data_IF_660087367901
#
_entry.id   IF_660087367901
#
_cell.length_a   1.000
_cell.length_b   1.000
_cell.length_c   1.000
_cell.angle_alpha   90.00
_cell.angle_beta   90.00
_cell.angle_gamma   90.00
#
_symmetry.space_group_name_H-M   'P 1'
#
loop_
_entity.id
_entity.type
_entity.pdbx_description
1 polymer ?
#
# COMPACT_ATOMS: atom_id res chain seq x y z
N UNK A 1 21.19 8.23 -18.47
CA UNK A 1 21.10 9.45 -19.92
C UNK A 1 19.36 8.95 -20.22
N UNK A 2 18.81 10.00 -20.79
CA UNK A 2 17.10 10.06 -21.01
C UNK A 2 17.45 10.51 -22.49
N UNK A 3 16.13 9.20 -22.82
CA UNK A 3 15.96 9.32 -24.18
C UNK A 3 15.05 10.86 -24.73
N UNK A 4 14.08 11.43 -24.19
CA UNK A 4 13.04 12.31 -24.01
C UNK A 4 13.29 13.06 -22.74
N UNK A 5 13.32 14.42 -22.67
CA UNK A 5 12.85 15.06 -21.73
C UNK A 5 11.47 16.41 -22.21
N UNK A 6 10.14 16.15 -21.64
CA UNK A 6 9.42 16.68 -21.07
C UNK A 6 9.09 17.64 -20.39
N UNK A 7 8.43 18.90 -20.67
CA UNK A 7 8.92 20.35 -20.15
C UNK A 7 7.51 21.19 -19.69
N UNK A 8 6.71 21.05 -18.48
CA UNK A 8 5.15 21.64 -19.04
C UNK A 8 5.88 23.16 -17.72
N UNK A 9 5.53 24.10 -18.87
CA UNK A 9 5.95 25.68 -17.75
C UNK A 9 4.70 26.06 -17.36
N UNK A 10 3.97 26.36 -16.55
CA UNK A 10 2.64 27.34 -15.92
C UNK A 10 3.07 28.25 -14.98
N UNK A 11 2.53 29.52 -15.44
CA UNK A 11 2.56 30.36 -14.20
C UNK A 11 1.53 30.86 -13.55
N UNK A 12 1.36 31.39 -12.57
CA UNK A 12 0.05 32.23 -12.07
C UNK A 12 0.17 33.55 -11.27
N UNK A 13 -0.47 34.51 -11.04
CA UNK A 13 -0.43 35.41 -10.12
C UNK A 13 0.23 35.35 -8.65
N UNK A 14 -0.34 34.34 -7.98
CA UNK A 14 -0.46 33.62 -6.73
C UNK A 14 0.33 32.48 -6.51
N UNK A 15 0.73 31.96 -5.60
CA UNK A 15 1.13 30.84 -5.54
C UNK A 15 0.23 29.48 -5.40
N UNK A 16 -1.10 30.20 -5.25
CA UNK A 16 -2.75 29.35 -4.95
C UNK A 16 -2.94 28.76 -6.73
N UNK A 17 -2.72 30.14 -7.49
CA UNK A 17 -3.21 30.01 -8.96
C UNK A 17 -2.11 28.60 -9.87
N UNK A 18 -0.81 28.48 -8.96
CA UNK A 18 0.39 27.50 -9.60
C UNK A 18 -0.47 26.57 -8.99
N UNK A 19 -0.78 26.31 -8.03
CA UNK A 19 -1.47 24.72 -7.25
C UNK A 19 -2.40 24.48 -7.98
N UNK A 20 -3.15 25.57 -8.44
CA UNK A 20 -4.77 24.96 -9.04
C UNK A 20 -4.71 24.22 -10.49
N UNK A 21 -3.48 24.76 -11.10
CA UNK A 21 -2.96 24.45 -12.34
C UNK A 21 -2.03 23.33 -12.30
N UNK A 22 -1.36 22.57 -11.17
CA UNK A 22 -0.72 21.60 -11.16
C UNK A 22 -2.36 20.44 -10.71
N UNK A 23 -3.09 20.89 -10.10
CA UNK A 23 -3.71 19.78 -9.61
C UNK A 23 -4.69 19.82 -10.61
N UNK A 24 -5.04 20.55 -11.71
CA UNK A 24 -6.05 20.42 -12.78
C UNK A 24 -5.31 19.54 -13.77
N UNK A 25 -4.22 19.61 -13.87
CA UNK A 25 -3.03 18.89 -14.87
C UNK A 25 -3.22 17.14 -13.93
N UNK A 26 -2.24 16.97 -12.47
CA UNK A 26 -2.39 15.54 -12.00
C UNK A 26 -3.35 15.10 -11.07
N UNK A 27 -4.36 15.87 -10.69
CA UNK A 27 -5.69 15.33 -10.21
C UNK A 27 -5.71 15.82 -8.59
N UNK A 28 -6.67 16.21 -8.07
CA UNK A 28 -7.41 17.06 -6.88
C UNK A 28 -7.28 15.70 -5.97
N UNK A 29 -6.63 16.05 -4.56
CA UNK A 29 -7.02 14.91 -3.51
C UNK A 29 -8.06 14.72 -3.18
N UNK A 30 -8.44 14.14 -2.82
CA UNK A 30 -10.30 13.09 -2.22
C UNK A 30 -10.53 13.95 -0.87
N UNK A 31 -11.63 14.16 -0.31
CA UNK A 31 -12.06 15.00 0.75
C UNK A 31 -11.51 14.00 2.20
N UNK A 32 -10.48 14.98 3.03
CA UNK A 32 -9.82 14.18 4.21
C UNK A 32 -10.98 14.06 4.88
N UNK A 33 -11.18 12.36 5.45
CA UNK A 33 -12.64 12.19 6.17
C UNK A 33 -11.58 12.79 7.61
N UNK A 34 -12.82 12.99 8.48
CA UNK A 34 -12.46 14.02 9.59
C UNK A 34 -11.61 12.83 10.58
N UNK A 35 -12.02 11.53 10.57
CA UNK A 35 -11.62 10.28 11.55
C UNK A 35 -9.94 10.25 11.15
N UNK A 36 -9.51 10.38 10.12
CA UNK A 36 -8.25 10.84 9.61
C UNK A 36 -7.19 11.55 10.15
N UNK A 37 -8.09 12.36 10.62
CA UNK A 37 -7.07 14.11 11.54
C UNK A 37 -6.97 13.36 12.63
N UNK A 38 -7.38 12.90 13.31
CA UNK A 38 -6.93 12.06 14.82
C UNK A 38 -5.76 11.44 15.02
N UNK A 39 -5.51 10.93 16.04
CA UNK A 39 -4.69 10.15 16.20
C UNK A 39 -4.13 8.47 15.98
N UNK A 40 -3.45 8.36 15.19
CA UNK A 40 -2.96 6.76 14.83
C UNK A 40 -1.93 6.00 15.30
N UNK A 41 -2.50 5.10 16.39
CA UNK A 41 -1.42 4.57 17.32
C UNK A 41 -0.67 3.33 16.60
N UNK A 42 0.85 3.56 16.51
CA UNK A 42 1.53 2.36 15.76
C UNK A 42 2.46 2.09 17.02
N UNK A 43 2.78 0.71 16.64
CA UNK A 43 3.77 -0.02 17.30
C UNK A 43 5.00 -1.05 15.95
N UNK A 44 6.13 -0.92 16.48
CA UNK A 44 6.94 -2.11 15.63
C UNK A 44 6.94 -3.47 16.46
N UNK A 45 6.03 -3.89 16.26
CA UNK A 45 4.91 -4.92 15.97
C UNK A 45 3.77 -4.84 17.05
N UNK A 46 2.69 -5.16 17.02
CA UNK A 46 1.29 -5.80 17.33
C UNK A 46 1.90 -7.62 16.90
N UNK A 47 2.39 -8.59 17.87
CA UNK A 47 2.98 -9.27 17.44
C UNK A 47 1.34 -10.13 17.50
N UNK A 48 0.13 -10.09 17.86
CA UNK A 48 -1.08 -10.50 17.91
C UNK A 48 -2.17 -10.43 18.24
N UNK A 49 -3.43 -10.59 18.02
CA UNK A 49 -4.81 -10.00 17.77
C UNK A 49 -5.15 -9.17 19.30
N UNK A 50 -4.95 -9.91 20.56
CA UNK A 50 -4.96 -9.44 21.46
C UNK A 50 -3.78 -8.68 22.29
N UNK A 51 -2.57 -8.69 21.85
CA UNK A 51 -1.57 -7.54 21.88
C UNK A 51 -2.54 -5.89 21.35
N UNK A 52 -3.11 -6.54 20.21
CA UNK A 52 -3.60 -5.07 19.43
C UNK A 52 -4.64 -4.98 20.29
N UNK A 53 -5.84 -5.25 20.78
CA UNK A 53 -6.85 -5.22 21.86
C UNK A 53 -6.53 -4.54 23.15
N UNK A 54 -5.75 -5.25 23.60
CA UNK A 54 -5.45 -4.43 24.90
C UNK A 54 -5.22 -3.61 24.57
N UNK A 55 -4.25 -2.86 23.30
CA UNK A 55 -3.77 -1.25 23.87
C UNK A 55 -5.18 -0.08 23.23
N UNK A 56 -5.77 -0.61 22.15
CA UNK A 56 -6.79 -0.30 22.08
C UNK A 56 -7.79 0.08 22.97
N UNK A 57 -8.37 -1.12 23.97
CA UNK A 57 -8.92 -0.94 25.07
C UNK A 57 -8.69 -0.09 26.20
N UNK A 58 -7.15 0.07 26.28
CA UNK A 58 -6.69 0.99 27.55
C UNK A 58 -6.76 2.15 27.16
N UNK A 59 -6.46 2.42 25.95
CA UNK A 59 -6.87 3.87 24.82
C UNK A 59 -8.05 4.49 25.37
N UNK A 60 -9.11 3.23 25.24
CA UNK A 60 -10.71 3.69 25.70
C UNK A 60 -11.09 3.86 27.36
N UNK A 61 -10.58 2.85 28.07
CA UNK A 61 -10.21 2.90 29.61
C UNK A 61 -9.18 4.21 29.86
N UNK A 62 -8.39 4.73 29.80
CA UNK A 62 -8.34 5.95 29.82
C UNK A 62 -8.50 7.05 29.23
N UNK A 63 -9.42 7.43 28.92
CA UNK A 63 -9.97 8.12 28.03
C UNK A 63 -9.26 9.23 26.97
N UNK A 64 -7.72 8.41 26.22
CA UNK A 64 -7.05 9.59 25.59
C UNK A 64 -7.70 9.33 24.31
N UNK A 65 -8.03 10.19 23.41
CA UNK A 65 -8.62 10.03 21.73
C UNK A 65 -7.41 9.46 21.13
N UNK A 66 -8.51 8.17 20.39
CA UNK A 66 -7.29 7.86 18.94
C UNK A 66 -8.36 6.92 18.43
N UNK A 67 -7.99 7.34 16.69
CA UNK A 67 -8.87 7.00 15.60
C UNK A 67 -8.79 6.08 14.85
N UNK A 68 -7.40 5.33 15.14
CA UNK A 68 -6.77 4.81 14.30
C UNK A 68 -5.92 3.67 15.03
N UNK A 69 -5.79 2.26 14.67
CA UNK A 69 -4.41 1.40 15.48
C UNK A 69 -3.82 0.96 13.76
N UNK A 70 -2.59 0.57 13.84
CA UNK A 70 -2.02 0.26 12.93
C UNK A 70 -1.33 -1.35 12.83
N UNK A 71 -1.71 -2.13 12.57
CA UNK A 71 -1.38 -3.71 12.30
C UNK A 71 0.03 -3.51 11.31
N UNK A 72 1.14 -3.17 11.58
CA UNK A 72 2.49 -3.30 11.00
C UNK A 72 2.81 -4.97 10.45
N UNK A 73 3.70 -4.80 9.72
CA UNK A 73 4.41 -6.20 9.06
C UNK A 73 4.67 -7.58 9.54
N UNK A 74 4.51 -8.99 8.86
CA UNK A 74 4.58 -9.77 9.68
C UNK A 74 3.26 -10.24 10.43
N UNK A 75 2.40 -10.09 10.17
CA UNK A 75 1.01 -9.82 10.58
C UNK A 75 0.45 -11.39 9.84
N UNK A 76 1.14 -12.19 8.45
CA UNK A 76 1.14 -12.81 7.60
C UNK A 76 2.25 -14.13 8.00
N UNK A 77 1.51 -15.11 7.84
CA UNK A 77 1.93 -16.44 7.27
C UNK A 77 3.76 -16.32 6.45
N UNK A 78 3.18 -15.79 4.77
CA UNK A 78 4.17 -15.47 4.41
C UNK A 78 3.79 -14.68 3.72
N UNK A 79 5.00 -13.90 3.37
CA UNK A 79 5.52 -12.06 2.53
C UNK A 79 4.38 -13.24 1.31
N UNK A 80 3.60 -11.71 0.92
CA UNK A 80 2.83 -11.99 -0.42
C UNK A 80 1.71 -12.83 -0.36
N UNK A 81 1.26 -13.64 0.64
CA UNK A 81 0.23 -13.76 0.51
C UNK A 81 -1.21 -13.41 1.28
N UNK A 82 -1.15 -11.49 1.85
CA UNK A 82 -1.96 -10.60 1.92
C UNK A 82 -3.30 -11.46 3.10
N UNK A 83 -2.62 -11.65 3.65
CA UNK A 83 -3.58 -12.66 5.22
C UNK A 83 -3.08 -12.72 6.18
N UNK A 84 -4.12 -12.45 7.33
CA UNK A 84 -4.12 -12.62 8.32
C UNK A 84 -3.14 -14.13 9.11
N UNK A 85 -2.12 -14.25 9.28
CA UNK A 85 -1.57 -15.93 10.01
C UNK A 85 -2.61 -16.11 11.29
N UNK A 86 -3.17 -16.88 10.85
CA UNK A 86 -4.00 -17.93 11.54
C UNK A 86 -4.33 -17.77 13.06
N UNK A 87 -2.87 -18.55 13.30
CA UNK A 87 -2.27 -18.65 14.71
C UNK A 87 -2.31 -17.32 16.06
N UNK A 88 -2.09 -16.22 15.38
CA UNK A 88 -1.43 -15.01 15.67
C UNK A 88 -2.95 -13.60 15.84
N UNK A 89 -3.61 -14.18 14.90
CA UNK A 89 -4.86 -13.11 14.37
C UNK A 89 -6.13 -14.64 14.13
N UNK A 90 -6.33 -15.07 15.39
CA UNK A 90 -7.52 -16.22 15.73
C UNK A 90 -9.15 -15.59 14.70
N UNK A 91 -9.23 -14.38 14.70
CA UNK A 91 -10.60 -13.90 14.56
C UNK A 91 -10.91 -12.55 14.55
N UNK A 92 -10.17 -12.15 12.48
CA UNK A 92 -10.15 -10.56 12.55
C UNK A 92 -11.45 -10.15 12.47
N UNK A 93 -12.22 -10.91 11.99
CA UNK A 93 -13.67 -10.36 11.99
C UNK A 93 -14.39 -10.38 13.16
N UNK A 94 -14.04 -10.11 14.65
CA UNK A 94 -14.24 -10.32 15.33
C UNK A 94 -13.49 -9.10 16.26
N UNK A 95 -12.32 -8.57 16.04
CA UNK A 95 -11.52 -7.53 16.22
C UNK A 95 -11.81 -6.57 15.41
N UNK A 96 -11.79 -6.64 14.50
CA UNK A 96 -12.52 -5.43 13.35
C UNK A 96 -14.19 -5.24 13.75
N UNK A 97 -14.92 -5.88 14.12
CA UNK A 97 -15.89 -5.38 15.30
C UNK A 97 -15.84 -4.66 16.44
N UNK A 98 -14.73 -5.64 17.24
CA UNK A 98 -14.38 -4.71 18.43
C UNK A 98 -13.66 -3.11 18.44
N UNK A 99 -12.90 -3.36 17.59
CA UNK A 99 -12.82 -1.79 17.34
C UNK A 99 -13.37 -0.81 16.70
N UNK A 100 -14.29 -0.89 15.68
CA UNK A 100 -15.31 -0.12 15.49
C UNK A 100 -16.89 0.41 16.73
N UNK A 101 -16.86 -0.76 17.16
CA UNK A 101 -17.66 -0.46 18.47
C UNK A 101 -16.67 0.86 19.00
N UNK A 102 -15.36 0.41 19.31
CA UNK A 102 -14.10 1.47 20.00
C UNK A 102 -14.50 2.91 18.55
N UNK A 103 -14.65 2.65 18.17
CA UNK A 103 -14.71 4.25 16.77
C UNK A 103 -13.14 4.31 16.42
N UNK A 104 -12.66 3.22 16.09
CA UNK A 104 -10.81 3.00 15.87
C UNK A 104 -11.10 2.61 14.28
N UNK A 105 -10.38 3.07 13.39
CA UNK A 105 -10.51 2.14 11.96
C UNK A 105 -8.59 1.40 12.21
N UNK A 106 -8.89 -0.09 12.16
CA UNK A 106 -7.80 -0.63 11.85
C UNK A 106 -7.03 -0.27 10.19
N UNK A 107 -6.07 0.21 10.53
CA UNK A 107 -5.24 0.37 9.19
C UNK A 107 -4.10 -0.77 8.84
N UNK A 108 -4.00 -1.64 8.14
CA UNK A 108 -2.78 -2.45 7.71
C UNK A 108 -1.95 -2.31 6.58
N UNK A 109 -0.86 -2.78 7.01
CA UNK A 109 0.57 -2.83 6.65
C UNK A 109 0.14 -3.68 5.25
N UNK A 110 0.82 -3.13 3.61
CA UNK A 110 0.61 -4.44 2.77
C UNK A 110 2.24 -3.94 2.14
N UNK A 111 2.78 -5.36 1.95
CA UNK A 111 4.51 -5.30 1.00
C UNK A 111 3.56 -5.47 -0.27
N UNK A 112 4.50 -5.06 -1.17
CA UNK A 112 4.54 -5.15 -2.69
C UNK A 112 5.61 -6.43 -3.80
N UNK A 113 5.99 -6.84 -2.19
CA UNK A 113 6.62 -8.32 -2.56
C UNK A 113 6.05 -9.30 -1.88
N UNK A 114 6.74 -10.74 -2.70
CA UNK A 114 6.50 -11.99 -2.49
C UNK A 114 7.30 -12.91 -2.44
N UNK A 115 7.70 -13.66 -1.61
CA UNK A 115 8.23 -14.68 -1.54
C UNK A 115 7.79 -16.05 -2.28
N UNK A 116 8.91 -16.30 -2.72
CA UNK A 116 8.75 -17.86 -3.24
C UNK A 116 7.95 -19.25 -2.82
N UNK A 117 7.79 -19.16 -1.69
CA UNK A 117 6.77 -20.49 -0.55
C UNK A 117 5.75 -19.55 -0.68
N UNK A 118 5.41 -17.87 -1.05
CA UNK A 118 4.13 -17.93 -1.20
C UNK A 118 2.83 -18.82 -1.55
N UNK A 119 2.02 -18.66 -1.64
CA UNK A 119 1.14 -19.61 -2.22
C UNK A 119 0.08 -18.88 -3.56
N UNK A 120 0.82 -17.45 -3.62
CA UNK A 120 0.29 -16.89 -4.53
C UNK A 120 1.69 -16.76 -5.94
N UNK A 121 2.81 -17.28 -5.12
CA UNK A 121 3.49 -17.34 -6.10
C UNK A 121 4.25 -17.62 -7.26
N UNK A 122 3.54 -18.54 -7.42
CA UNK A 122 3.35 -20.00 -8.83
C UNK A 122 2.49 -19.03 -10.08
N UNK A 123 1.44 -18.68 -9.27
CA UNK A 123 0.48 -18.10 -10.41
C UNK A 123 0.68 -16.80 -11.11
N UNK A 124 1.20 -15.77 -10.01
CA UNK A 124 1.67 -14.70 -10.06
C UNK A 124 2.56 -15.22 -10.98
N UNK A 125 3.59 -15.53 -11.14
CA UNK A 125 4.84 -16.26 -11.60
C UNK A 125 4.99 -16.40 -13.13
N UNK A 126 3.72 -16.98 -13.28
CA UNK A 126 3.47 -18.03 -14.47
C UNK A 126 2.55 -16.85 -15.27
N UNK A 127 1.56 -15.69 -14.90
CA UNK A 127 1.20 -14.91 -15.38
C UNK A 127 1.98 -13.68 -16.10
N UNK A 128 3.16 -13.60 -15.50
CA UNK A 128 4.46 -12.47 -15.52
C UNK A 128 4.08 -11.29 -14.77
N UNK A 129 3.30 -11.37 -13.78
CA UNK A 129 2.84 -10.52 -12.53
C UNK A 129 3.99 -9.87 -11.60
N UNK A 130 5.16 -10.75 -11.95
CA UNK A 130 6.05 -10.18 -11.02
C UNK A 130 7.56 -9.56 -11.94
N UNK A 131 7.82 -8.45 -11.28
CA UNK A 131 9.11 -7.54 -11.79
C UNK A 131 10.71 -8.99 -11.63
N UNK A 132 11.29 -8.41 -13.34
CA UNK A 132 12.23 -9.27 -13.59
C UNK A 132 13.20 -8.50 -13.99
N UNK A 133 14.68 -9.49 -14.04
CA UNK A 133 15.70 -8.67 -14.37
C UNK A 133 16.15 -8.87 -15.75
N UNK A 134 17.21 -7.94 -16.18
CA UNK A 134 17.57 -8.58 -17.48
C UNK A 134 19.47 -9.03 -17.20
N UNK A 135 19.73 -9.22 -16.05
CA UNK A 135 20.74 -10.16 -16.15
C UNK A 135 20.39 -11.59 -15.42
N UNK A 136 18.94 -11.90 -15.27
CA UNK A 136 18.14 -13.51 -15.00
C UNK A 136 18.46 -13.46 -13.80
N UNK A 137 18.32 -12.55 -12.10
CA UNK A 137 18.80 -12.10 -11.13
C UNK A 137 17.12 -12.78 -10.88
N UNK A 138 16.59 -13.66 -9.75
CA UNK A 138 15.26 -13.91 -9.47
C UNK A 138 14.75 -13.23 -8.46
N UNK A 139 15.80 -12.72 -7.35
CA UNK A 139 15.06 -11.50 -6.39
C UNK A 139 15.82 -10.51 -6.45
N UNK A 140 14.81 -9.72 -6.01
CA UNK A 140 14.42 -8.08 -6.56
C UNK A 140 14.79 -7.52 -5.02
N UNK A 141 14.01 -7.88 -4.15
CA UNK A 141 14.10 -7.43 -2.57
C UNK A 141 14.93 -8.43 -1.65
N UNK A 142 15.60 -8.15 -0.70
CA UNK A 142 15.78 -8.91 0.38
C UNK A 142 15.68 -8.79 1.68
N UNK A 143 14.63 -9.41 2.55
CA UNK A 143 14.62 -9.12 3.94
C UNK A 143 13.91 -10.42 4.48
N UNK A 144 14.58 -11.06 5.29
CA UNK A 144 14.05 -12.37 5.48
C UNK A 144 14.34 -13.24 4.85
N UNK A 145 14.75 -12.90 3.84
CA UNK A 145 14.83 -14.22 2.51
C UNK A 145 14.53 -13.85 1.28
N UNK A 146 15.22 -14.22 0.08
CA UNK A 146 14.98 -13.61 -1.17
C UNK A 146 13.45 -13.62 -1.55
N UNK A 147 13.21 -12.20 -2.18
CA UNK A 147 11.89 -11.65 -2.46
C UNK A 147 11.86 -11.23 -3.83
N UNK A 148 10.43 -11.37 -4.48
CA UNK A 148 10.35 -10.48 -5.54
C UNK A 148 9.28 -9.31 -5.24
N UNK A 149 9.57 -8.14 -6.41
CA UNK A 149 8.88 -6.97 -6.57
C UNK A 149 7.38 -7.39 -6.87
N UNK A 150 6.03 -7.26 -7.14
CA UNK A 150 5.05 -7.41 -8.12
C UNK A 150 5.21 -6.43 -9.08
N UNK A 151 4.66 -6.71 -9.90
CA UNK A 151 5.02 -5.71 -11.43
C UNK A 151 3.64 -4.62 -11.12
N UNK A 152 3.82 -4.34 -10.44
CA UNK A 152 2.21 -3.10 -10.75
C UNK A 152 1.95 -2.53 -11.92
N UNK A 153 2.47 -2.10 -12.93
CA UNK A 153 2.33 -2.00 -14.01
C UNK A 153 1.58 -2.86 -15.04
N UNK A 154 1.80 -4.10 -14.33
CA UNK A 154 1.34 -5.29 -15.51
C UNK A 154 -0.23 -5.04 -15.07
N UNK A 155 -1.15 -5.36 -16.05
CA UNK A 155 -2.54 -4.99 -16.69
C UNK A 155 -3.45 -5.88 -15.15
N UNK A 156 -2.85 -7.27 -15.70
CA UNK A 156 -3.86 -8.13 -13.92
C UNK A 156 -3.28 -7.91 -12.67
N UNK A 157 -1.99 -7.56 -12.76
CA UNK A 157 -1.41 -7.54 -11.06
C UNK A 157 -2.54 -6.93 -9.81
N UNK A 158 -3.58 -5.59 -10.51
CA UNK A 158 -3.91 -5.00 -9.65
C UNK A 158 -5.38 -5.71 -9.43
N UNK A 159 -6.24 -6.46 -9.86
CA UNK A 159 -7.36 -6.87 -10.17
C UNK A 159 -7.29 -8.28 -8.89
N UNK A 160 -6.08 -8.83 -9.27
CA UNK A 160 -4.99 -10.45 -8.67
C UNK A 160 -5.02 -9.78 -7.17
N UNK A 161 -4.25 -8.58 -6.82
CA UNK A 161 -3.60 -8.47 -5.59
C UNK A 161 -5.19 -8.14 -4.83
N UNK A 162 -5.98 -7.30 -5.51
CA UNK A 162 -6.79 -6.71 -4.84
C UNK A 162 -8.16 -8.05 -4.56
N UNK A 163 -8.33 -8.86 -5.08
CA UNK A 163 -9.15 -10.26 -5.31
C UNK A 163 -8.98 -10.93 -3.51
N UNK A 164 -6.75 -10.78 -3.27
CA UNK A 164 -6.99 -11.28 -2.41
C UNK A 164 -6.81 -10.53 -0.80
N UNK A 165 -6.59 -9.32 -0.97
CA UNK A 165 -6.70 -8.49 -0.05
C UNK A 165 -8.44 -7.90 0.18
N UNK A 166 -9.65 -8.03 -0.79
CA UNK A 166 -10.91 -7.84 -0.59
C UNK A 166 -11.14 -9.61 0.08
N UNK A 167 -10.82 -10.94 -0.21
CA UNK A 167 -11.01 -11.68 0.54
C UNK A 167 -10.70 -11.64 1.80
N UNK A 168 -9.03 -11.37 2.30
CA UNK A 168 -8.55 -11.54 3.46
C UNK A 168 -8.46 -10.50 4.04
N UNK A 169 -8.91 -9.13 4.09
CA UNK A 169 -9.12 -7.99 5.04
C UNK A 169 -10.16 -7.26 4.83
N UNK A 170 -10.33 -6.77 3.24
CA UNK A 170 -11.75 -5.96 3.80
C UNK A 170 -13.41 -6.37 3.97
N UNK A 171 -13.37 -7.73 3.25
CA UNK A 171 -14.13 -8.61 3.96
C UNK A 171 -14.53 -8.65 5.54
N UNK A 172 -13.52 -8.46 6.40
CA UNK A 172 -13.58 -8.19 8.19
C UNK A 172 -14.32 -6.57 8.03
N UNK A 173 -13.92 -5.67 7.33
CA UNK A 173 -14.27 -4.42 7.50
C UNK A 173 -13.51 -3.02 7.26
N UNK A 174 -11.90 -3.68 7.16
CA UNK A 174 -10.81 -2.89 6.64
C UNK A 174 -11.08 -2.38 5.64
N UNK A 175 -10.49 -1.16 5.59
CA UNK A 175 -10.75 0.08 4.57
C UNK A 175 -9.79 0.64 3.82
N UNK A 176 -8.44 0.89 5.47
CA UNK A 176 -7.42 1.86 5.01
C UNK A 176 -6.02 0.86 5.22
N UNK A 177 -5.10 1.01 4.12
CA UNK A 177 -4.09 0.14 4.01
C UNK A 177 -2.66 1.19 3.87
N UNK A 178 -1.97 0.66 4.95
CA UNK A 178 -1.06 1.00 4.30
C UNK A 178 0.36 0.67 3.45
N UNK A 179 0.66 1.38 2.57
CA UNK A 179 1.18 0.92 1.28
C UNK A 179 2.92 1.51 1.63
N UNK A 180 3.47 0.18 1.85
CA UNK A 180 4.84 0.53 2.47
C UNK A 180 5.63 -0.54 1.37
N UNK A 181 7.21 -0.53 0.84
CA UNK A 181 8.39 -0.83 0.35
C UNK A 181 7.74 -0.32 -1.57
N UNK A 182 6.92 0.65 -1.01
CA UNK A 182 6.44 0.85 -2.62
C UNK A 182 7.32 2.12 -3.46
N UNK A 183 8.47 2.58 -3.00
CA UNK A 183 9.62 3.21 -3.92
C UNK A 183 9.73 2.99 -5.25
N UNK A 184 9.98 1.24 -5.56
CA UNK A 184 10.16 0.37 -4.87
C UNK A 184 11.51 0.15 -4.15
N UNK A 185 11.49 -0.13 -3.10
CA UNK A 185 12.86 -1.09 -2.27
C UNK A 185 13.70 -1.99 -2.77
N UNK A 186 14.55 -1.50 -3.79
CA UNK A 186 15.09 -2.53 -4.72
C UNK A 186 16.66 -3.02 -4.12
N UNK A 187 16.62 -4.16 -3.68
CA UNK A 187 17.89 -4.98 -3.40
C UNK A 187 18.76 -5.76 -4.48
N UNK A 188 19.76 -6.24 -4.58
CA UNK A 188 20.54 -4.26 -4.26
C UNK A 188 20.24 -3.17 -5.78
N UNK A 189 20.43 -1.82 -5.40
CA UNK A 189 19.62 -1.05 -6.40
C UNK A 189 20.14 -0.92 -7.27
N UNK A 190 19.93 -1.34 -7.95
CA UNK A 190 20.50 -1.81 -9.90
C UNK A 190 19.15 -1.71 -10.91
N UNK A 191 18.07 -0.10 -10.80
CA UNK A 191 17.17 -0.22 -10.92
C UNK A 191 17.04 -0.20 -12.65
N UNK A 192 18.35 0.02 -13.53
CA UNK A 192 18.71 -0.26 -14.58
C UNK A 192 18.64 -2.20 -15.03
N UNK A 193 18.67 -2.57 -14.58
CA UNK A 193 18.63 -4.13 -14.29
C UNK A 193 17.14 -4.67 -14.32
N UNK A 194 16.25 -3.88 -13.62
CA UNK A 194 14.57 -4.43 -13.76
C UNK A 194 13.52 -4.16 -15.06
N UNK A 195 13.09 -5.01 -15.04
CA UNK A 195 12.30 -5.18 -16.10
C UNK A 195 10.94 -5.37 -15.65
N UNK A 196 9.88 -4.35 -16.30
CA UNK A 196 8.17 -3.97 -16.01
C UNK A 196 7.52 -4.61 -16.99
N UNK A 197 6.27 -4.84 -16.87
CA UNK A 197 5.93 -4.97 -18.31
C UNK A 197 5.26 -3.47 -18.92
N UNK A 198 5.52 -2.03 -18.58
CA UNK A 198 6.10 -0.80 -18.85
C UNK A 198 7.11 -0.81 -19.26
N UNK A 199 8.07 -1.44 -19.20
CA UNK A 199 9.22 -1.38 -20.02
C UNK A 199 10.59 -1.40 -18.69
N UNK A 200 12.07 -1.14 -19.19
CA UNK A 200 12.92 -1.11 -18.28
C UNK A 200 13.04 0.06 -17.23
N UNK A 201 13.29 -0.90 -15.86
CA UNK A 201 13.41 -0.21 -14.45
C UNK A 201 13.45 0.94 -14.70
N UNK A 202 14.71 1.40 -15.22
CA UNK A 202 15.18 2.98 -15.08
C UNK A 202 14.42 3.71 -15.95
N UNK A 203 13.51 3.76 -16.49
CA UNK A 203 12.10 4.73 -17.46
C UNK A 203 10.85 4.53 -16.48
N UNK A 204 10.66 3.39 -15.58
CA UNK A 204 9.57 2.97 -15.33
C UNK A 204 9.21 2.34 -13.92
N UNK A 205 10.55 2.58 -12.90
CA UNK A 205 9.97 2.10 -11.25
C UNK A 205 10.14 3.47 -10.46
N UNK A 206 10.21 4.98 -11.26
CA UNK A 206 9.26 5.73 -11.00
C UNK A 206 7.84 5.68 -10.77
N UNK A 207 7.37 5.32 -11.74
CA UNK A 207 5.58 4.82 -12.10
C UNK A 207 5.46 3.82 -10.55
N UNK A 208 6.21 3.02 -9.84
CA UNK A 208 5.67 2.25 -8.38
C UNK A 208 4.68 2.82 -7.67
N UNK A 209 4.70 3.51 -7.07
CA UNK A 209 4.59 4.05 -6.16
C UNK A 209 2.61 4.86 -6.44
N UNK A 210 2.67 5.10 -8.06
CA UNK A 210 1.66 5.71 -8.95
C UNK A 210 0.24 4.72 -8.88
N UNK A 211 1.09 3.45 -9.52
CA UNK A 211 0.24 2.15 -9.40
C UNK A 211 0.01 1.83 -8.64
N UNK A 212 0.52 1.69 -7.28
CA UNK A 212 0.62 0.87 -6.10
C UNK A 212 -0.42 1.62 -5.94
N UNK A 213 -0.54 2.25 -5.48
CA UNK A 213 -1.83 3.53 -4.85
C UNK A 213 -3.56 3.15 -5.91
N UNK A 214 -3.07 3.69 -6.68
CA UNK A 214 -4.22 3.38 -7.50
C UNK A 214 -4.77 2.02 -7.48
N UNK A 215 -3.76 1.23 -7.69
CA UNK A 215 -4.71 -0.74 -7.48
C UNK A 215 -5.57 -0.16 -6.38
N UNK A 216 -4.94 -0.05 -5.05
CA UNK A 216 -5.68 0.11 -3.79
C UNK A 216 -7.30 1.14 -4.13
N UNK A 217 -6.89 2.26 -4.67
CA UNK A 217 -8.04 2.94 -4.80
C UNK A 217 -8.82 2.56 -6.22
N UNK A 218 -8.57 2.03 -6.73
CA UNK A 218 -9.41 1.11 -7.72
C UNK A 218 -10.37 0.36 -7.33
N UNK A 219 -9.78 -0.57 -6.22
CA UNK A 219 -9.82 -2.21 -5.63
C UNK A 219 -11.20 -1.66 -4.73
N UNK A 220 -10.67 -0.52 -3.74
CA UNK A 220 -11.91 -0.10 -2.53
C UNK A 220 -13.10 0.43 -3.48
N UNK A 221 -12.61 1.55 -4.37
CA UNK A 221 -14.10 2.37 -4.96
C UNK A 221 -15.00 1.17 -5.93
N UNK A 222 -14.25 0.12 -6.19
CA UNK A 222 -15.22 -1.07 -7.03
C UNK A 222 -16.02 -1.45 -5.66
N UNK A 223 -15.90 -1.60 -4.49
CA UNK A 223 -16.41 -1.75 -3.35
C UNK A 223 -17.52 -0.41 -2.70
N UNK A 224 -17.38 0.21 -3.56
CA UNK A 224 -18.33 1.71 -3.14
C UNK A 224 -17.90 2.42 -2.49
N UNK A 225 -16.41 2.36 -1.68
CA UNK A 225 -16.04 3.51 -0.65
C UNK A 225 -15.51 5.06 -1.40
N UNK A 226 -15.74 5.71 -0.92
CA UNK A 226 -16.04 6.85 -1.36
C UNK A 226 -14.71 7.94 0.09
N UNK A 227 -15.11 7.70 0.49
CA UNK A 227 -13.96 8.32 1.46
C UNK A 227 -12.55 7.91 1.74
N UNK A 228 -11.47 7.28 0.75
CA UNK A 228 -10.20 6.18 0.66
C UNK A 228 -9.36 7.44 1.27
N UNK A 229 -8.48 6.78 2.18
CA UNK A 229 -7.22 6.55 2.29
C UNK A 229 -6.18 5.73 2.84
N UNK A 230 -5.18 6.32 1.82
CA UNK A 230 -3.58 5.30 1.80
C UNK A 230 -3.04 5.94 2.50
N UNK A 231 -2.19 5.46 3.09
CA UNK A 231 -1.04 5.58 4.40
C UNK A 231 0.05 4.67 2.92
N UNK A 232 0.86 5.90 2.64
CA UNK A 232 2.42 5.52 2.11
C UNK A 232 3.65 6.09 2.12
N UNK A 233 4.83 5.29 1.75
CA UNK A 233 5.97 5.87 2.20
C UNK A 233 6.46 6.56 1.22
N UNK A 234 6.03 6.09 0.12
CA UNK A 234 6.37 6.69 -1.48
C UNK A 234 5.04 7.69 -2.06
N UNK A 235 5.47 8.36 -3.18
CA UNK A 235 4.90 9.28 -3.58
C UNK A 235 4.91 9.59 -5.23
N UNK A 236 4.17 9.86 -6.13
CA UNK A 236 4.59 10.70 -7.43
C UNK A 236 3.98 11.73 -7.68
N UNK A 237 3.84 12.33 -9.08
CA UNK A 237 3.03 13.58 -9.01
C UNK A 237 1.67 12.96 -9.56
N UNK A 238 1.03 13.26 -9.18
CA UNK A 238 -0.75 12.64 -9.60
C UNK A 238 -1.20 11.57 -8.47
N UNK A 239 -0.26 10.94 -7.69
CA UNK A 239 -0.57 9.91 -6.47
C UNK A 239 -1.80 10.54 -5.55
N UNK A 240 -1.97 11.90 -5.01
CA UNK A 240 -2.70 12.59 -4.32
C UNK A 240 -4.42 12.30 -4.52
N UNK A 241 -4.67 11.86 -6.02
CA UNK A 241 -5.76 12.14 -6.21
C UNK A 241 -6.12 10.29 -5.98
N UNK A 242 -5.45 9.58 -5.04
CA UNK A 242 -5.92 8.21 -4.84
C UNK A 242 -6.15 8.15 -3.03
N UNK A 243 -6.09 9.23 -3.04
CA UNK A 243 -6.23 9.84 -1.29
C UNK A 243 -5.00 9.62 -0.72
N UNK A 244 -4.01 9.27 -0.84
CA UNK A 244 -2.12 8.92 -0.56
C UNK A 244 -2.37 9.65 0.60
N UNK A 245 -1.62 10.08 1.52
CA UNK A 245 -0.96 10.04 2.42
C UNK A 245 0.18 9.81 2.91
N UNK A 246 1.22 10.87 2.29
CA UNK A 246 2.36 10.15 2.54
C UNK A 246 3.40 10.90 4.49
N UNK A 247 4.02 9.72 4.55
CA UNK A 247 4.24 10.24 5.59
C UNK A 247 5.76 9.43 5.87
N UNK A 248 6.63 10.92 6.66
CA UNK A 248 8.43 10.62 6.12
C UNK A 248 8.81 10.87 7.92
#
# INVERSE_FOLDING_TARGET
SAYQADYLIYAGETPADVLKIYCDLTGYAPKFPEWAAGFWQSKLRYESQEDLLEVAREYKKRGIPITAIVIDYFHWTEQGEWKFDPEYWPDPAAMCRELKEMKIEPVVSIWPTINPKSENYEEMNEANMLVRTENGQYGTFEFYGQQTFIDVTHPKTGSFVWDKVKENYYKYGIRTFWLDEAEPEVHPQQYSNLKFYAGNGAQSAMLYPYYYSKMFYEGLKSEGETDIILLTRAAYPGTQKFGSLVWN
#
